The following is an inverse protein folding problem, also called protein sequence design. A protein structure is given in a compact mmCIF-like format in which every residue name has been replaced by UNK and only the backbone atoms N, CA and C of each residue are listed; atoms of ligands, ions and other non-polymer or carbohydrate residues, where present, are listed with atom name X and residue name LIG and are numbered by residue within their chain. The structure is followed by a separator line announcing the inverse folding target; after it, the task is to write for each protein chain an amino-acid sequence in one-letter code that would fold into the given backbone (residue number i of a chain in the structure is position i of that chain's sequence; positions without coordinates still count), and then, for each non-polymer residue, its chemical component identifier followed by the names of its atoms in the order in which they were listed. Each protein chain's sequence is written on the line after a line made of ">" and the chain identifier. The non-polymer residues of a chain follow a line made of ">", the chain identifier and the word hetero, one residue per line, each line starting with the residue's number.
data_IF_107549811657
#
_entry.id   IF_107549811657
#
_cell.length_a   1.000
_cell.length_b   1.000
_cell.length_c   1.000
_cell.angle_alpha   90.00
_cell.angle_beta   90.00
_cell.angle_gamma   90.00
#
_symmetry.space_group_name_H-M   'P 1'
#
loop_
_entity.id
_entity.type
_entity.pdbx_description
1 polymer ?
#
# COMPACT_ATOMS: atom_id res chain seq x y z
N UNK A 1 -21.85 -3.66 -11.63
CA UNK A 1 -20.53 -3.91 -12.08
C UNK A 1 -19.47 -4.38 -11.31
N UNK A 2 -18.91 -5.24 -10.62
CA UNK A 2 -17.52 -5.46 -9.74
C UNK A 2 -16.39 -6.00 -10.29
N UNK A 3 -15.18 -6.04 -9.43
CA UNK A 3 -14.54 -6.59 -9.76
C UNK A 3 -14.34 -8.03 -9.57
N UNK A 4 -14.87 -9.04 -10.49
CA UNK A 4 -14.69 -10.62 -10.13
C UNK A 4 -13.51 -10.96 -9.92
N UNK A 5 -12.27 -10.93 -10.03
CA UNK A 5 -10.98 -11.33 -9.53
C UNK A 5 -10.25 -10.45 -8.68
N UNK A 6 -10.31 -11.29 -7.48
CA UNK A 6 -9.46 -10.59 -6.17
C UNK A 6 -8.48 -11.40 -5.75
N UNK A 7 -7.13 -10.71 -5.41
CA UNK A 7 -6.19 -11.63 -4.70
C UNK A 7 -5.27 -10.85 -3.73
N UNK A 8 -5.20 -11.64 -2.76
CA UNK A 8 -4.39 -10.92 -1.72
C UNK A 8 -3.01 -11.57 -1.72
N UNK A 9 -1.55 -10.69 -1.67
CA UNK A 9 -0.52 -11.27 -1.93
C UNK A 9 0.25 -10.98 -0.21
N UNK A 10 0.29 -12.29 0.61
CA UNK A 10 1.02 -12.49 1.88
C UNK A 10 2.64 -12.93 1.50
N UNK A 11 2.77 -13.67 0.58
CA UNK A 11 4.19 -14.16 0.58
C UNK A 11 4.93 -13.97 -0.74
N UNK A 12 5.93 -14.10 -0.80
CA UNK A 12 6.45 -14.12 -2.42
C UNK A 12 6.35 -15.10 -3.32
N UNK A 13 6.10 -15.86 -2.90
CA UNK A 13 6.06 -17.62 -3.52
C UNK A 13 4.03 -17.22 -4.30
N UNK A 14 3.56 -16.44 -4.10
CA UNK A 14 2.05 -16.08 -4.40
C UNK A 14 2.55 -14.86 -5.60
N UNK A 15 3.32 -14.58 -5.84
CA UNK A 15 3.72 -13.13 -6.68
C UNK A 15 3.38 -13.77 -8.31
N UNK A 16 3.78 -14.91 -8.51
CA UNK A 16 3.81 -15.55 -9.97
C UNK A 16 1.90 -15.21 -9.96
N UNK A 17 1.30 -15.97 -8.93
CA UNK A 17 -0.12 -16.21 -9.24
C UNK A 17 -0.76 -14.94 -9.45
N UNK A 18 -0.30 -14.09 -8.76
CA UNK A 18 -0.76 -11.89 -9.10
C UNK A 18 -0.38 -11.66 -10.04
N UNK A 19 0.76 -12.43 -10.77
CA UNK A 19 1.44 -11.72 -12.02
C UNK A 19 0.01 -12.05 -12.85
N UNK A 20 0.04 -13.69 -13.08
CA UNK A 20 -0.55 -14.23 -14.00
C UNK A 20 -1.98 -13.94 -13.74
N UNK A 21 -2.95 -13.70 -13.15
CA UNK A 21 -4.39 -12.91 -12.54
C UNK A 21 -4.21 -11.40 -13.28
N UNK A 22 -3.25 -10.51 -13.18
CA UNK A 22 -2.92 -9.34 -13.64
C UNK A 22 -2.85 -9.50 -15.16
N UNK A 23 -2.42 -9.99 -15.76
CA UNK A 23 -2.78 -10.16 -16.93
C UNK A 23 -4.15 -11.06 -18.30
N UNK A 24 -4.96 -11.43 -17.00
CA UNK A 24 -6.24 -11.93 -17.96
C UNK A 24 -6.71 -10.76 -18.79
N UNK A 25 -7.53 -11.04 -19.62
CA UNK A 25 -8.16 -10.11 -20.37
C UNK A 25 -9.86 -10.40 -20.55
N UNK A 26 -9.88 -11.00 -19.35
CA UNK A 26 -11.50 -11.35 -19.22
C UNK A 26 -12.12 -10.38 -18.09
N UNK A 27 -11.79 -8.89 -17.84
CA UNK A 27 -12.29 -8.39 -17.35
C UNK A 27 -11.42 -7.53 -16.19
N UNK A 28 -12.05 -6.65 -15.40
CA UNK A 28 -11.33 -5.82 -14.13
C UNK A 28 -10.65 -6.81 -13.08
N UNK A 29 -9.15 -6.49 -13.09
CA UNK A 29 -8.72 -7.05 -11.68
C UNK A 29 -7.98 -6.84 -10.55
N UNK A 30 -8.01 -7.17 -9.46
CA UNK A 30 -7.94 -6.55 -7.96
C UNK A 30 -6.48 -7.04 -7.12
N UNK A 31 -5.30 -6.91 -7.19
CA UNK A 31 -4.46 -7.18 -6.74
C UNK A 31 -4.18 -6.58 -5.31
N UNK A 32 -3.77 -7.29 -3.93
CA UNK A 32 -4.00 -6.43 -2.82
C UNK A 32 -2.19 -7.06 -2.67
N UNK A 33 -1.27 -6.11 -2.66
CA UNK A 33 0.13 -6.73 -2.20
C UNK A 33 0.59 -5.92 -0.88
N UNK A 34 0.34 -7.04 0.22
CA UNK A 34 1.30 -6.63 1.32
C UNK A 34 2.78 -6.79 1.65
N UNK A 35 2.85 -5.89 1.81
CA UNK A 35 4.45 -5.53 1.86
C UNK A 35 5.41 -5.73 3.40
N UNK A 36 4.85 -5.23 3.99
CA UNK A 36 5.40 -5.41 5.31
C UNK A 36 4.62 -5.02 6.29
N UNK A 37 4.66 -5.37 7.83
CA UNK A 37 4.16 -4.89 9.28
C UNK A 37 4.82 -3.96 9.79
N UNK A 38 5.63 -3.31 9.63
CA UNK A 38 6.96 -2.90 9.94
C UNK A 38 6.49 -1.14 9.59
N UNK A 39 7.35 -0.66 10.57
CA UNK A 39 7.70 0.69 9.52
C UNK A 39 8.38 1.28 8.14
N UNK A 40 7.99 1.93 7.11
CA UNK A 40 8.72 2.15 6.05
C UNK A 40 9.71 2.34 6.06
N UNK A 41 10.90 1.42 5.57
CA UNK A 41 12.11 1.23 5.94
C UNK A 41 13.30 2.19 5.18
N UNK A 42 12.52 3.47 4.54
CA UNK A 42 12.73 4.40 3.61
C UNK A 42 11.60 5.26 3.40
N UNK A 43 12.32 6.70 4.37
CA UNK A 43 10.95 7.99 4.09
C UNK A 43 11.17 8.02 1.80
N UNK A 44 10.06 7.69 1.97
CA UNK A 44 9.74 8.40 0.66
C UNK A 44 10.18 9.05 -0.03
N UNK A 45 11.25 9.59 -0.81
CA UNK A 45 11.85 11.04 -0.65
C UNK A 45 10.57 11.68 -1.98
N UNK A 46 9.60 13.03 -0.99
CA UNK A 46 8.83 14.03 -1.65
C UNK A 46 7.39 14.18 -0.98
N UNK A 47 7.17 12.77 -0.47
CA UNK A 47 5.50 12.92 0.16
C UNK A 47 5.59 13.15 0.91
N UNK A 48 6.33 12.65 1.83
CA UNK A 48 6.53 12.45 3.30
C UNK A 48 6.66 13.70 4.02
N UNK A 49 7.80 14.20 3.40
CA UNK A 49 8.34 15.61 4.14
C UNK A 49 6.58 16.88 4.02
N UNK A 50 5.81 16.82 3.49
CA UNK A 50 3.91 16.83 3.72
C UNK A 50 3.52 16.59 4.86
N UNK A 51 3.61 15.00 4.72
CA UNK A 51 3.13 14.44 6.25
C UNK A 51 3.91 14.78 7.41
N UNK A 52 5.16 14.44 7.27
CA UNK A 52 5.60 15.25 8.43
C UNK A 52 5.93 16.69 8.94
N UNK A 53 5.94 17.66 8.29
CA UNK A 53 5.63 18.84 8.54
C UNK A 53 4.02 19.12 9.06
N UNK A 54 2.74 18.65 8.33
CA UNK A 54 1.50 18.10 8.76
C UNK A 54 1.44 17.52 10.01
N UNK A 55 2.39 16.94 10.55
CA UNK A 55 2.42 15.92 11.96
C UNK A 55 3.04 16.89 12.76
N UNK A 56 3.82 17.31 12.56
CA UNK A 56 5.19 17.95 13.34
C UNK A 56 4.23 19.20 14.04
N UNK A 57 3.39 19.89 13.22
CA UNK A 57 2.33 20.66 13.12
C UNK A 57 1.19 20.83 13.87
N UNK A 58 0.36 19.24 13.93
CA UNK A 58 -0.65 18.84 14.75
C UNK A 58 0.04 18.45 15.94
N UNK A 59 1.33 17.93 16.45
CA UNK A 59 1.69 17.84 17.60
C UNK A 59 2.23 19.57 18.07
N UNK A 60 2.70 19.91 17.80
CA UNK A 60 2.78 21.31 18.50
C UNK A 60 1.53 22.29 18.95
N UNK A 61 0.65 22.15 18.12
CA UNK A 61 -0.75 22.65 18.09
C UNK A 61 -1.61 22.13 19.15
N UNK A 62 -1.44 20.64 18.74
CA UNK A 62 -2.46 20.07 19.99
C UNK A 62 -1.72 19.66 21.46
N UNK A 63 -0.45 19.89 21.17
CA UNK A 63 0.35 19.56 22.76
C UNK A 63 -0.11 17.85 23.01
N UNK A 64 0.86 16.92 22.91
CA UNK A 64 0.85 15.74 23.64
C UNK A 64 0.42 15.75 25.59
N UNK A 65 -1.11 15.48 25.68
CA UNK A 65 -1.12 14.98 27.47
C UNK A 65 -0.43 13.51 27.46
#
# INVERSE_FOLDING_TARGET
>A
FGIKNVLTVTAEDEIPAANAMLRRADGPNFVHLKVNDGPPTRPPGRSWDAVERKLAFRKALLGHS
#
